data_IF_588146307026
#
_entry.id   IF_588146307026
#
_cell.length_a   1.000
_cell.length_b   1.000
_cell.length_c   1.000
_cell.angle_alpha   90.00
_cell.angle_beta   90.00
_cell.angle_gamma   90.00
#
_symmetry.space_group_name_H-M   'P 1'
#
loop_
_entity.id
_entity.type
_entity.pdbx_description
1 polymer ?
#
# COMPACT_ATOMS: atom_id res chain seq x y z
N UNK A 1 -8.86 -45.10 -9.19
CA UNK A 1 -9.62 -44.75 -10.30
C UNK A 1 -10.07 -43.08 -9.44
N UNK A 2 -9.42 -42.11 -10.22
CA UNK A 2 -9.97 -40.64 -9.60
C UNK A 2 -10.86 -40.24 -10.75
N UNK A 3 -11.64 -39.55 -10.00
CA UNK A 3 -13.32 -39.38 -10.60
C UNK A 3 -12.63 -37.41 -11.19
N UNK A 4 -13.30 -37.05 -12.53
CA UNK A 4 -13.40 -36.07 -12.83
C UNK A 4 -14.03 -34.72 -11.97
N UNK A 5 -13.82 -33.85 -11.78
CA UNK A 5 -14.59 -32.63 -11.11
C UNK A 5 -14.86 -32.01 -12.75
N UNK A 6 -15.71 -31.86 -13.12
CA UNK A 6 -16.31 -30.84 -14.01
C UNK A 6 -16.25 -29.18 -13.85
N UNK A 7 -16.20 -28.94 -14.75
CA UNK A 7 -16.09 -27.34 -14.65
C UNK A 7 -17.29 -26.36 -13.90
N UNK A 8 -16.68 -25.54 -12.92
CA UNK A 8 -17.59 -24.53 -12.33
C UNK A 8 -17.68 -23.13 -13.07
N UNK A 9 -19.17 -22.99 -13.50
CA UNK A 9 -19.24 -22.03 -14.34
C UNK A 9 -19.56 -20.59 -13.56
N UNK A 10 -18.10 -19.88 -13.89
CA UNK A 10 -18.42 -18.26 -13.21
C UNK A 10 -19.07 -17.55 -14.13
N UNK A 11 -20.44 -17.21 -13.51
CA UNK A 11 -21.26 -15.84 -14.21
C UNK A 11 -20.60 -14.53 -13.97
N UNK A 12 -20.12 -13.57 -15.26
CA UNK A 12 -19.52 -12.28 -15.66
C UNK A 12 -20.37 -11.65 -14.37
N UNK A 13 -19.63 -10.51 -13.78
CA UNK A 13 -20.16 -9.60 -13.70
C UNK A 13 -18.74 -8.13 -14.07
N UNK A 14 -19.66 -7.41 -14.91
CA UNK A 14 -18.43 -6.73 -15.03
C UNK A 14 -18.22 -5.31 -14.42
N UNK A 15 -16.96 -5.20 -14.13
CA UNK A 15 -16.08 -4.24 -13.35
C UNK A 15 -15.30 -3.07 -14.39
N UNK A 16 -16.10 -1.88 -14.53
CA UNK A 16 -15.56 -1.08 -14.78
C UNK A 16 -13.90 -0.68 -13.91
N UNK A 17 -12.97 -0.53 -14.84
CA UNK A 17 -11.81 -0.17 -14.13
C UNK A 17 -11.62 1.52 -14.14
N UNK A 18 -11.29 2.35 -12.93
CA UNK A 18 -10.43 3.19 -13.04
C UNK A 18 -9.04 3.70 -13.23
N UNK A 19 -8.84 4.77 -13.74
CA UNK A 19 -7.30 4.89 -14.07
C UNK A 19 -6.67 6.42 -14.21
N UNK A 20 -6.33 7.44 -13.29
CA UNK A 20 -5.67 8.23 -14.15
C UNK A 20 -4.68 9.03 -12.90
N UNK A 21 -3.64 8.53 -12.52
CA UNK A 21 -2.63 9.67 -12.03
C UNK A 21 -1.77 9.73 -12.30
N UNK A 22 -0.25 9.92 -12.53
CA UNK A 22 1.05 10.29 -13.06
C UNK A 22 1.46 11.50 -13.38
N UNK A 23 0.72 12.69 -13.40
CA UNK A 23 0.64 14.21 -13.88
C UNK A 23 0.57 15.05 -13.36
N UNK A 24 0.45 14.91 -11.79
CA UNK A 24 -0.33 15.89 -10.85
C UNK A 24 0.53 15.77 -9.49
N UNK A 25 1.92 15.56 -9.40
CA UNK A 25 2.46 16.13 -7.80
C UNK A 25 3.12 17.37 -8.47
N UNK A 26 2.54 18.47 -8.39
CA UNK A 26 3.03 19.53 -8.22
C UNK A 26 2.32 20.44 -8.81
N UNK A 27 1.38 21.39 -7.75
CA UNK A 27 0.67 22.46 -7.64
C UNK A 27 -0.87 21.88 -7.34
N UNK A 28 -1.32 22.66 -6.46
CA UNK A 28 -2.05 23.99 -5.48
C UNK A 28 -2.27 23.41 -3.85
N UNK A 29 -1.88 24.86 -2.93
CA UNK A 29 -2.35 25.18 -1.95
C UNK A 29 -3.60 25.60 -1.51
N UNK A 30 -4.37 25.86 -0.69
CA UNK A 30 -5.25 26.66 -0.27
C UNK A 30 -6.91 26.61 -0.68
N UNK A 31 -8.09 26.36 -0.18
CA UNK A 31 -8.60 27.42 0.87
C UNK A 31 -10.57 26.86 1.09
N UNK A 32 -10.69 27.21 1.94
CA UNK A 32 -12.26 27.74 2.44
C UNK A 32 -13.29 27.13 1.97
N UNK A 33 -14.68 26.45 2.53
CA UNK A 33 -15.22 26.67 3.64
C UNK A 33 -16.45 26.45 3.94
N UNK A 34 -17.36 26.22 5.34
CA UNK A 34 -17.89 25.57 5.69
C UNK A 34 -19.58 25.62 5.41
N UNK A 35 -20.38 24.31 5.27
CA UNK A 35 -21.59 24.31 4.74
C UNK A 35 -22.51 24.39 5.81
N UNK A 36 -23.74 25.43 6.30
CA UNK A 36 -24.81 24.99 7.36
C UNK A 36 -25.81 24.58 6.65
N UNK A 37 -26.19 23.53 7.57
CA UNK A 37 -27.55 22.53 6.91
C UNK A 37 -28.59 23.89 6.89
N UNK A 38 -29.51 23.53 6.40
CA UNK A 38 -30.93 23.79 5.97
C UNK A 38 -32.28 22.84 6.03
N UNK A 39 -33.08 22.66 7.28
CA UNK A 39 -33.89 21.98 7.16
C UNK A 39 -35.76 22.86 6.47
N UNK A 40 -36.18 21.69 5.70
CA UNK A 40 -37.02 22.33 4.68
C UNK A 40 -38.43 21.29 6.00
N UNK A 41 -39.63 21.96 6.04
CA UNK A 41 -40.79 21.29 6.70
C UNK A 41 -41.73 20.55 5.65
N UNK A 42 -42.18 19.83 5.79
CA UNK A 42 -43.06 18.83 5.47
C UNK A 42 -45.02 19.50 5.65
N UNK A 43 -45.79 20.38 4.73
CA UNK A 43 -47.18 19.99 4.04
C UNK A 43 -48.44 19.22 5.03
N UNK A 44 -48.51 19.15 6.02
CA UNK A 44 -49.94 18.63 5.87
C UNK A 44 -51.27 19.07 4.85
N UNK A 45 -51.99 18.09 4.44
CA UNK A 45 -52.98 18.48 3.61
C UNK A 45 -54.16 18.92 4.24
N UNK A 46 -54.98 19.36 2.90
CA UNK A 46 -56.50 19.48 3.08
C UNK A 46 -57.11 19.78 1.57
N UNK A 47 -58.36 19.17 0.94
CA UNK A 47 -58.38 18.92 -0.61
C UNK A 47 -58.85 20.20 -0.61
N UNK A 48 -59.51 20.48 -2.18
CA UNK A 48 -60.18 21.32 -2.76
C UNK A 48 -60.93 21.02 -4.00
N UNK A 49 -61.96 20.78 -4.21
CA UNK A 49 -62.75 20.66 -5.46
C UNK A 49 -62.22 21.04 -6.32
N UNK A 50 -62.19 20.05 -7.41
CA UNK A 50 -61.74 20.31 -9.31
C UNK A 50 -63.02 21.30 -9.47
N UNK A 51 -62.95 21.97 -10.20
CA UNK A 51 -63.78 22.83 -11.28
C UNK A 51 -63.05 22.30 -12.51
N UNK A 52 -64.42 21.51 -13.65
CA UNK A 52 -63.20 21.67 -14.61
C UNK A 52 -63.23 22.73 -15.72
N UNK A 53 -62.36 23.41 -15.94
CA UNK A 53 -62.02 24.77 -16.38
C UNK A 53 -61.10 24.33 -17.58
N UNK A 54 -62.22 24.99 -18.71
CA UNK A 54 -60.79 24.72 -20.18
C UNK A 54 -59.61 25.50 -20.27
N UNK A 55 -59.70 26.09 -19.28
CA UNK A 55 -58.54 27.19 -19.08
C UNK A 55 -57.44 26.74 -18.43
N UNK A 56 -57.73 25.49 -17.40
CA UNK A 56 -57.04 24.87 -16.91
C UNK A 56 -55.88 23.71 -17.51
N UNK A 57 -56.78 23.11 -18.57
CA UNK A 57 -56.22 22.37 -19.31
C UNK A 57 -55.44 22.48 -20.25
N UNK A 58 -55.62 23.71 -20.55
CA UNK A 58 -54.41 24.18 -21.41
C UNK A 58 -53.15 25.01 -20.97
N UNK A 59 -53.44 25.49 -19.43
CA UNK A 59 -52.53 25.83 -18.89
C UNK A 59 -51.60 24.47 -17.78
N UNK A 60 -52.56 23.14 -17.97
CA UNK A 60 -51.73 21.84 -17.58
C UNK A 60 -51.12 21.08 -18.76
N UNK A 61 -51.44 21.51 -20.38
CA UNK A 61 -50.88 21.20 -21.31
C UNK A 61 -49.37 21.87 -21.74
N UNK A 62 -49.44 23.27 -21.82
CA UNK A 62 -48.40 23.94 -21.31
C UNK A 62 -47.54 24.27 -20.69
N UNK A 63 -47.68 23.48 -19.22
CA UNK A 63 -47.00 22.88 -18.05
C UNK A 63 -46.68 21.85 -18.43
N UNK A 64 -47.22 20.70 -19.07
CA UNK A 64 -46.65 19.32 -19.45
C UNK A 64 -45.64 19.69 -20.23
N UNK A 65 -45.86 20.25 -21.28
CA UNK A 65 -44.69 20.40 -22.29
C UNK A 65 -43.71 21.17 -22.20
N UNK A 66 -43.78 22.30 -21.00
CA UNK A 66 -42.42 23.05 -20.38
C UNK A 66 -41.84 21.57 -19.94
N UNK A 67 -42.39 20.96 -18.89
CA UNK A 67 -41.72 20.50 -18.09
C UNK A 67 -41.61 18.77 -18.98
N UNK A 68 -41.91 18.62 -20.11
CA UNK A 68 -41.24 17.54 -21.25
C UNK A 68 -40.15 18.37 -21.96
N UNK A 69 -40.08 19.47 -22.15
CA UNK A 69 -39.00 20.49 -23.21
C UNK A 69 -37.78 20.39 -21.54
N UNK A 70 -37.88 20.62 -20.45
CA UNK A 70 -36.82 20.48 -19.44
C UNK A 70 -36.39 19.23 -19.16
N UNK A 71 -36.67 18.10 -19.58
CA UNK A 71 -36.40 16.51 -19.46
C UNK A 71 -35.82 15.97 -20.75
N UNK A 72 -35.86 16.97 -21.29
CA UNK A 72 -34.45 16.60 -22.80
C UNK A 72 -33.30 17.14 -22.99
N UNK A 73 -32.71 18.02 -21.79
CA UNK A 73 -31.53 18.65 -21.36
C UNK A 73 -30.91 17.42 -20.50
N UNK A 74 -30.83 16.05 -20.24
CA UNK A 74 -30.22 15.60 -19.66
C UNK A 74 -28.60 15.80 -20.61
N UNK A 75 -27.63 16.79 -20.26
CA UNK A 75 -27.02 17.06 -21.10
C UNK A 75 -26.07 16.08 -20.87
N UNK A 76 -25.30 15.60 -22.10
CA UNK A 76 -24.24 14.23 -22.40
C UNK A 76 -23.26 14.52 -21.39
N UNK A 77 -23.19 13.51 -21.00
CA UNK A 77 -21.40 13.64 -19.61
C UNK A 77 -20.80 13.82 -20.70
N UNK A 78 -19.81 15.45 -20.02
CA UNK A 78 -18.90 16.17 -20.60
C UNK A 78 -17.80 15.18 -19.59
N UNK A 79 -16.59 15.20 -20.37
CA UNK A 79 -15.40 14.93 -19.66
C UNK A 79 -14.50 16.12 -19.09
N UNK A 80 -13.64 16.12 -18.00
CA UNK A 80 -12.90 16.85 -17.58
C UNK A 80 -11.29 16.75 -18.21
N UNK A 81 -11.45 15.85 -18.79
CA UNK A 81 -10.28 15.41 -19.65
C UNK A 81 -10.55 14.13 -21.02
N UNK A 82 -9.62 14.73 -21.55
CA UNK A 82 -9.85 13.85 -23.07
C UNK A 82 -7.84 13.73 -23.61
N UNK A 83 -7.55 12.13 -23.35
CA UNK A 83 -6.61 11.69 -23.65
C UNK A 83 -7.21 11.39 -24.95
N UNK A 84 -5.92 11.55 -25.92
CA UNK A 84 -6.11 11.51 -27.83
C UNK A 84 -4.62 10.85 -28.00
N UNK A 85 -4.75 10.41 -29.22
CA UNK A 85 -3.63 10.08 -30.02
C UNK A 85 -3.10 9.17 -29.34
N UNK A 86 -3.06 7.94 -28.52
CA UNK A 86 -2.20 7.31 -27.55
C UNK A 86 -2.68 5.90 -28.12
N UNK A 87 -1.69 5.16 -27.94
CA UNK A 87 -1.80 3.56 -27.78
C UNK A 87 -2.71 2.79 -26.53
N UNK A 88 -4.00 3.11 -26.52
CA UNK A 88 -4.24 2.72 -25.24
C UNK A 88 -4.48 0.99 -25.41
N UNK A 89 -3.74 0.22 -24.06
CA UNK A 89 -3.70 -1.09 -23.90
C UNK A 89 -5.26 -1.15 -22.71
N UNK A 90 -5.82 -1.83 -23.27
CA UNK A 90 -7.34 -1.88 -22.06
C UNK A 90 -7.70 -3.25 -21.66
N UNK A 91 -6.70 -4.07 -21.39
CA UNK A 91 -6.96 -5.26 -21.04
C UNK A 91 -8.30 -6.15 -21.56
N UNK A 92 -9.03 -5.65 -22.10
CA UNK A 92 -10.59 -5.90 -22.70
C UNK A 92 -10.46 -6.86 -23.92
N UNK A 93 -10.59 -8.59 -23.80
CA UNK A 93 -10.39 -9.38 -25.19
C UNK A 93 -11.17 -8.64 -26.22
N UNK A 94 -11.98 -7.92 -26.32
CA UNK A 94 -13.44 -7.61 -26.88
C UNK A 94 -12.75 -5.84 -27.64
N UNK A 95 -12.14 -5.26 -27.28
CA UNK A 95 -11.61 -3.91 -27.52
C UNK A 95 -10.12 -3.73 -27.08
N UNK A 96 -8.91 -4.76 -27.33
CA UNK A 96 -8.13 -4.82 -26.80
C UNK A 96 -6.76 -3.62 -26.98
N UNK A 97 -7.37 -2.48 -27.72
CA UNK A 97 -6.85 -1.17 -28.25
C UNK A 97 -7.54 -0.16 -28.46
N UNK A 98 -7.50 1.18 -28.37
CA UNK A 98 -7.62 2.31 -28.42
C UNK A 98 -7.22 3.67 -28.64
N UNK A 99 -7.74 4.53 -29.30
CA UNK A 99 -6.83 6.02 -29.41
C UNK A 99 -7.05 6.94 -28.29
N UNK A 100 -8.38 6.74 -27.75
CA UNK A 100 -8.62 8.27 -26.95
C UNK A 100 -9.48 7.38 -25.51
N UNK A 101 -9.34 7.53 -24.42
CA UNK A 101 -9.98 7.88 -23.23
C UNK A 101 -10.26 9.04 -22.77
N UNK A 102 -11.92 9.37 -22.21
CA UNK A 102 -12.35 10.33 -21.99
C UNK A 102 -12.97 10.05 -20.41
N UNK A 103 -12.47 11.32 -19.80
CA UNK A 103 -12.32 10.93 -17.52
C UNK A 103 -13.00 11.86 -17.30
N UNK A 104 -14.10 11.57 -16.65
CA UNK A 104 -14.59 12.53 -15.58
C UNK A 104 -14.98 12.25 -13.98
N UNK A 105 -14.64 13.07 -13.22
CA UNK A 105 -14.20 13.08 -11.95
C UNK A 105 -13.66 11.68 -11.53
N UNK A 106 -12.13 11.33 -12.27
CA UNK A 106 -11.43 10.38 -11.59
C UNK A 106 -11.98 9.15 -12.31
N UNK A 107 -13.37 9.12 -13.42
CA UNK A 107 -13.88 8.03 -13.95
C UNK A 107 -13.78 8.14 -15.01
N UNK A 108 -13.12 6.82 -16.03
CA UNK A 108 -13.48 6.42 -17.22
C UNK A 108 -14.79 6.36 -17.75
N UNK A 109 -15.27 7.29 -18.73
CA UNK A 109 -16.54 7.44 -19.18
C UNK A 109 -16.67 7.13 -20.63
N UNK A 110 -15.48 6.99 -21.38
CA UNK A 110 -15.12 6.76 -22.90
C UNK A 110 -13.79 5.91 -23.12
N UNK A 111 -13.75 4.76 -23.83
CA UNK A 111 -12.70 4.37 -24.22
C UNK A 111 -12.95 4.05 -26.00
N UNK A 112 -11.94 4.21 -26.86
CA UNK A 112 -12.51 4.22 -28.19
C UNK A 112 -11.53 4.98 -29.23
N UNK A 113 -12.17 5.28 -30.39
CA UNK A 113 -11.11 6.13 -31.17
C UNK A 113 -11.30 7.93 -31.07
N UNK A 114 -10.37 8.58 -31.95
CA UNK A 114 -10.37 10.11 -31.36
C UNK A 114 -11.17 10.85 -31.52
N UNK A 115 -11.97 9.89 -32.68
CA UNK A 115 -13.18 10.98 -33.03
C UNK A 115 -14.52 10.98 -32.44
N UNK A 116 -14.42 9.31 -31.78
CA UNK A 116 -15.80 9.52 -31.06
C UNK A 116 -15.23 10.17 -29.64
N UNK A 117 -14.34 10.22 -29.15
CA UNK A 117 -13.72 10.87 -27.98
C UNK A 117 -14.23 12.82 -27.76
N UNK A 118 -14.60 13.44 -29.04
CA UNK A 118 -15.16 14.20 -29.28
C UNK A 118 -16.68 14.73 -28.93
N UNK A 119 -17.15 13.16 -28.91
CA UNK A 119 -18.65 13.50 -28.22
C UNK A 119 -18.75 14.05 -27.19
N UNK A 120 -17.53 13.79 -26.51
CA UNK A 120 -17.84 13.74 -24.69
C UNK A 120 -16.91 15.39 -24.04
N UNK A 121 -16.72 16.26 -25.66
CA UNK A 121 -15.83 17.42 -25.09
C UNK A 121 -16.69 18.34 -24.83
N UNK A 122 -16.91 19.09 -23.45
CA UNK A 122 -16.99 20.37 -23.36
C UNK A 122 -16.44 21.79 -22.91
N UNK A 123 -17.38 22.60 -23.03
CA UNK A 123 -16.53 24.09 -22.98
C UNK A 123 -15.45 23.55 -21.94
N UNK A 124 -15.28 23.24 -20.68
CA UNK A 124 -14.37 22.87 -19.90
C UNK A 124 -13.48 21.63 -20.26
N UNK A 125 -13.51 20.88 -20.60
CA UNK A 125 -13.08 19.90 -21.32
C UNK A 125 -11.45 20.07 -21.48
N UNK A 126 -10.44 19.57 -20.42
CA UNK A 126 -8.80 19.49 -21.32
C UNK A 126 -8.76 18.67 -21.71
N UNK A 127 -8.20 19.09 -23.07
CA UNK A 127 -7.22 17.72 -23.93
C UNK A 127 -5.93 17.47 -23.81
N UNK A 128 -5.86 16.28 -24.16
CA UNK A 128 -4.08 16.25 -23.50
C UNK A 128 -3.71 15.13 -24.76
N UNK A 129 -2.81 15.69 -25.88
CA UNK A 129 -2.04 14.73 -26.71
C UNK A 129 -1.21 13.48 -26.24
N UNK A 130 -1.40 12.59 -26.24
CA UNK A 130 -0.57 11.36 -26.32
C UNK A 130 0.37 11.23 -27.26
N UNK A 131 0.22 12.28 -27.91
CA UNK A 131 2.04 12.12 -29.21
C UNK A 131 2.10 10.14 -30.01
N UNK A 132 1.37 9.39 -29.55
CA UNK A 132 1.64 7.98 -30.00
C UNK A 132 1.92 7.24 -28.91
N UNK A 133 2.15 8.00 -27.86
CA UNK A 133 2.41 7.14 -26.33
C UNK A 133 1.40 6.00 -26.07
N UNK A 134 1.88 5.23 -25.71
CA UNK A 134 1.21 3.99 -24.88
C UNK A 134 0.72 4.56 -23.58
N UNK A 135 -0.50 3.72 -23.13
CA UNK A 135 -1.63 4.13 -21.69
C UNK A 135 -1.60 2.66 -21.41
N UNK A 136 -1.03 2.11 -19.98
CA UNK A 136 -1.87 0.75 -19.87
C UNK A 136 -2.80 0.98 -18.23
N UNK A 137 -3.29 0.59 -18.06
CA UNK A 137 -3.51 -0.12 -16.84
C UNK A 137 -2.86 0.57 -15.89
N UNK A 138 -3.03 1.48 -14.90
CA UNK A 138 -1.75 1.35 -13.79
C UNK A 138 -1.65 0.06 -13.16
N UNK A 139 -0.50 -0.10 -12.57
CA UNK A 139 0.44 -1.70 -11.61
C UNK A 139 -0.90 -1.49 -10.14
N UNK A 140 -0.44 -2.40 -9.97
CA UNK A 140 -1.34 -3.09 -8.10
C UNK A 140 -0.45 -3.76 -7.92
N UNK A 141 -0.03 -3.19 -6.55
CA UNK A 141 0.96 -4.19 -5.55
C UNK A 141 -0.11 -5.01 -4.88
N UNK A 142 -0.17 -6.10 -4.61
CA UNK A 142 -0.87 -7.23 -4.14
C UNK A 142 -0.30 -6.95 -3.23
N UNK A 143 0.80 -7.13 -1.92
CA UNK A 143 1.39 -7.10 -1.30
C UNK A 143 2.74 -6.21 -0.74
N UNK A 144 2.29 -5.26 -0.16
CA UNK A 144 3.43 -4.15 0.75
C UNK A 144 3.81 -3.65 1.86
N UNK A 145 4.83 -3.37 2.39
CA UNK A 145 4.51 -2.96 3.82
C UNK A 145 5.12 -1.12 3.90
N UNK A 146 3.38 -0.48 3.64
CA UNK A 146 4.18 1.15 3.01
C UNK A 146 4.92 2.02 3.87
N UNK A 147 4.57 1.74 5.48
CA UNK A 147 5.43 2.00 6.17
C UNK A 147 6.83 1.51 6.35
N UNK A 148 7.51 0.36 6.09
CA UNK A 148 8.69 -0.11 6.11
C UNK A 148 9.36 0.41 4.67
N UNK A 149 8.59 0.48 3.79
CA UNK A 149 9.42 1.17 2.47
C UNK A 149 9.82 2.59 2.66
N UNK A 150 8.81 3.44 3.01
CA UNK A 150 8.78 4.81 3.68
C UNK A 150 10.05 4.67 4.69
N UNK A 151 9.99 4.12 5.92
CA UNK A 151 11.11 3.64 6.31
C UNK A 151 12.31 3.22 6.12
N UNK A 152 12.76 2.49 5.07
CA UNK A 152 13.71 2.56 4.55
C UNK A 152 14.30 3.71 3.57
N UNK A 153 13.31 4.60 2.96
CA UNK A 153 14.10 5.97 2.19
C UNK A 153 14.41 7.11 3.54
N UNK A 154 14.24 6.82 4.88
CA UNK A 154 14.64 7.65 5.94
C UNK A 154 16.21 6.81 6.72
N UNK A 155 16.02 5.55 7.00
CA UNK A 155 17.08 5.05 7.86
C UNK A 155 18.16 4.53 7.04
N UNK A 156 19.04 3.50 6.99
CA UNK A 156 19.79 2.85 5.96
C UNK A 156 19.68 1.90 5.16
N UNK A 157 19.73 2.38 4.03
CA UNK A 157 19.03 1.37 2.73
C UNK A 157 20.22 0.20 2.23
N UNK A 158 20.23 -0.82 2.46
CA UNK A 158 20.89 -1.39 1.70
C UNK A 158 20.65 -2.79 0.67
N UNK A 159 19.37 -2.12 -0.19
CA UNK A 159 19.31 -2.80 -1.21
C UNK A 159 20.32 -2.51 -2.26
N UNK A 160 20.87 -3.51 -3.10
CA UNK A 160 21.55 -3.69 -4.04
C UNK A 160 22.98 -3.82 -3.75
N UNK A 161 23.07 -4.08 -2.16
CA UNK A 161 24.63 -4.85 -1.69
C UNK A 161 24.45 -6.09 -1.76
N UNK A 162 25.55 -6.32 -3.07
CA UNK A 162 26.13 -7.74 -3.75
C UNK A 162 27.20 -8.56 -3.00
N UNK A 163 27.76 -7.67 -1.87
CA UNK A 163 28.64 -8.66 -1.22
C UNK A 163 28.88 -8.32 -0.07
N UNK A 164 29.58 -8.76 1.07
CA UNK A 164 29.57 -8.98 2.40
C UNK A 164 30.03 -7.70 2.30
N UNK A 165 31.47 -7.05 1.69
CA UNK A 165 32.35 -6.00 1.79
C UNK A 165 31.17 -4.15 1.54
N UNK A 166 30.37 -4.49 0.03
CA UNK A 166 29.50 -3.45 0.29
C UNK A 166 29.08 -3.35 1.28
N UNK A 167 27.85 -4.29 1.90
CA UNK A 167 27.25 -4.26 2.84
C UNK A 167 27.66 -3.35 4.19
N UNK A 168 29.07 -3.75 4.50
CA UNK A 168 29.84 -3.52 5.80
C UNK A 168 30.36 -1.98 5.02
N UNK A 169 30.73 -1.59 4.23
CA UNK A 169 30.88 -0.41 3.37
C UNK A 169 29.76 0.69 3.79
N UNK A 170 28.39 0.16 3.40
CA UNK A 170 27.31 1.12 3.30
C UNK A 170 27.01 1.09 5.24
N UNK A 171 27.38 0.34 5.72
CA UNK A 171 26.96 0.19 7.08
C UNK A 171 28.27 1.47 7.95
N UNK A 172 29.56 1.48 7.42
CA UNK A 172 30.40 2.31 8.28
C UNK A 172 30.51 4.05 7.69
N UNK A 173 29.89 4.20 6.45
CA UNK A 173 29.52 5.51 6.03
C UNK A 173 28.80 5.99 7.10
N UNK A 174 27.40 5.45 7.57
CA UNK A 174 26.10 5.32 8.24
C UNK A 174 26.87 5.72 9.94
N UNK A 175 27.59 4.78 10.24
CA UNK A 175 28.30 4.84 11.72
C UNK A 175 29.14 6.06 11.15
N UNK A 176 29.80 6.47 10.61
CA UNK A 176 30.33 8.39 10.84
C UNK A 176 29.79 9.09 10.42
N UNK A 177 28.44 9.16 10.71
CA UNK A 177 27.26 10.47 10.79
C UNK A 177 26.19 10.01 11.60
N UNK A 178 26.74 8.81 12.62
CA UNK A 178 25.82 8.58 13.50
C UNK A 178 26.46 9.67 14.89
N UNK A 179 26.06 9.83 15.88
CA UNK A 179 26.07 10.24 17.07
C UNK A 179 27.09 9.11 17.75
N UNK A 180 27.55 8.96 19.05
CA UNK A 180 27.65 8.03 19.74
C UNK A 180 27.23 7.17 20.40
N UNK A 181 26.87 5.82 20.64
CA UNK A 181 25.69 5.83 21.61
C UNK A 181 24.13 5.38 20.72
N UNK A 182 24.21 6.06 19.27
CA UNK A 182 22.83 5.95 18.85
C UNK A 182 22.79 5.09 18.28
N UNK A 183 21.39 4.24 18.00
CA UNK A 183 21.29 3.40 17.02
C UNK A 183 21.76 3.35 15.70
N UNK A 184 21.73 2.65 14.96
CA UNK A 184 22.04 2.39 14.18
C UNK A 184 21.23 1.12 12.95
N UNK A 185 19.78 1.68 12.30
CA UNK A 185 18.95 0.54 11.92
C UNK A 185 18.71 0.89 10.77
N UNK A 186 18.63 0.08 9.98
CA UNK A 186 18.34 -0.51 8.28
C UNK A 186 17.58 -1.01 8.15
N UNK A 187 17.87 -1.48 6.97
CA UNK A 187 16.71 -2.28 5.93
C UNK A 187 17.62 -2.68 4.30
N UNK A 188 17.31 -3.88 4.10
CA UNK A 188 16.84 -4.48 2.31
C UNK A 188 17.91 -5.51 1.94
N UNK A 189 18.97 -5.75 2.94
CA UNK A 189 20.17 -6.74 2.44
C UNK A 189 19.60 -7.92 2.31
N UNK A 190 20.25 -8.48 1.65
CA UNK A 190 19.67 -10.19 0.91
C UNK A 190 20.80 -11.02 0.20
N UNK A 191 21.56 -11.66 1.46
CA UNK A 191 22.85 -12.26 1.57
C UNK A 191 22.76 -13.27 0.32
N UNK A 192 21.35 -14.24 0.13
CA UNK A 192 21.62 -14.96 -1.27
C UNK A 192 22.14 -14.30 -2.68
N UNK A 193 22.40 -13.11 -2.83
CA UNK A 193 22.72 -12.87 -4.27
C UNK A 193 24.07 -12.63 -3.74
N UNK A 194 24.76 -12.52 -3.09
CA UNK A 194 26.00 -12.34 -2.29
C UNK A 194 27.32 -13.30 -3.01
N UNK A 195 28.18 -13.04 -3.18
CA UNK A 195 29.56 -13.75 -3.76
C UNK A 195 30.68 -13.95 -2.90
N UNK A 196 30.65 -14.59 -1.56
CA UNK A 196 29.70 -16.03 -1.75
C UNK A 196 28.32 -15.31 -0.96
N UNK A 197 27.69 -16.41 -0.53
CA UNK A 197 26.40 -15.87 -0.19
C UNK A 197 26.20 -16.75 1.40
N UNK A 198 26.31 -15.73 2.38
CA UNK A 198 27.08 -15.58 3.40
C UNK A 198 26.42 -14.61 4.23
N UNK A 199 25.65 -15.23 5.25
CA UNK A 199 25.37 -14.32 6.71
C UNK A 199 26.39 -13.33 7.23
N UNK A 200 26.17 -12.00 7.28
CA UNK A 200 26.61 -11.28 8.05
C UNK A 200 26.84 -11.38 9.63
N UNK A 201 28.03 -11.41 10.30
CA UNK A 201 28.34 -11.70 11.81
C UNK A 201 28.17 -10.10 12.30
N UNK A 202 27.74 -10.59 14.00
CA UNK A 202 28.30 -9.60 15.02
C UNK A 202 29.27 -9.03 14.67
N UNK A 203 30.86 -9.93 14.29
CA UNK A 203 31.74 -9.55 14.55
C UNK A 203 32.10 -8.32 13.72
N UNK A 204 31.75 -8.77 12.41
CA UNK A 204 31.71 -7.95 11.30
C UNK A 204 30.92 -6.54 11.59
N UNK A 205 30.58 -6.37 12.25
CA UNK A 205 29.65 -5.09 12.55
C UNK A 205 30.54 -4.15 14.04
N UNK A 206 31.05 -5.14 14.78
CA UNK A 206 31.71 -4.66 16.02
C UNK A 206 32.91 -4.32 15.26
N UNK A 207 33.47 -4.57 14.22
CA UNK A 207 34.77 -3.38 13.62
C UNK A 207 34.53 -2.10 13.43
N UNK A 208 33.11 -2.14 12.56
CA UNK A 208 33.05 -0.64 12.17
C UNK A 208 32.23 0.13 12.93
N UNK A 209 31.49 -0.60 14.19
CA UNK A 209 30.40 0.14 15.06
C UNK A 209 30.63 0.05 16.22
N UNK A 210 31.76 0.05 17.27
CA UNK A 210 32.13 -0.35 18.26
C UNK A 210 31.46 0.09 19.54
N UNK A 211 30.88 1.10 19.57
CA UNK A 211 30.29 2.55 20.31
C UNK A 211 29.07 2.95 19.62
N UNK A 212 28.29 2.46 19.08
CA UNK A 212 26.85 2.21 18.03
C UNK A 212 25.85 1.22 18.16
N UNK A 213 24.79 0.67 18.97
CA UNK A 213 23.81 -0.58 19.08
C UNK A 213 23.62 -0.74 17.37
N UNK A 214 23.94 -1.64 16.41
CA UNK A 214 23.74 -2.20 15.12
C UNK A 214 22.43 -2.64 14.77
N UNK A 215 21.33 -2.51 14.30
CA UNK A 215 20.41 -3.92 14.15
C UNK A 215 19.58 -3.59 12.85
N UNK A 216 20.01 -4.33 11.54
CA UNK A 216 19.92 -4.08 10.56
C UNK A 216 19.37 -5.87 10.34
N UNK A 217 17.85 -5.20 9.34
CA UNK A 217 16.98 -6.24 9.13
C UNK A 217 17.03 -6.60 7.65
N UNK A 218 16.98 -7.86 7.25
CA UNK A 218 16.59 -8.32 5.91
C UNK A 218 15.57 -8.04 5.42
N UNK A 219 15.93 -7.72 3.69
CA UNK A 219 14.82 -7.52 2.94
C UNK A 219 13.53 -8.51 3.30
N UNK A 220 13.58 -9.54 3.20
CA UNK A 220 12.30 -10.27 3.97
C UNK A 220 11.66 -9.88 4.52
N UNK A 221 12.09 -9.39 5.64
CA UNK A 221 11.69 -9.04 7.32
C UNK A 221 11.73 -9.81 8.17
N UNK A 222 12.32 -11.14 7.84
CA UNK A 222 11.83 -12.53 9.11
C UNK A 222 13.60 -12.76 9.44
N UNK A 223 14.51 -11.96 9.38
CA UNK A 223 15.43 -11.99 9.88
C UNK A 223 16.42 -10.60 10.21
N UNK A 224 17.44 -10.46 11.41
CA UNK A 224 17.94 -9.26 11.12
C UNK A 224 19.03 -9.50 12.15
N UNK A 225 20.61 -9.06 11.82
CA UNK A 225 21.68 -9.11 12.09
C UNK A 225 21.90 -7.44 13.41
N UNK A 226 22.26 -7.99 14.41
CA UNK A 226 23.11 -7.36 15.28
C UNK A 226 24.39 -6.94 15.99
N UNK A 227 24.88 -6.37 16.45
CA UNK A 227 26.15 -6.14 16.64
C UNK A 227 26.27 -6.46 18.35
N UNK A 228 27.40 -7.05 18.92
CA UNK A 228 27.77 -7.25 19.61
C UNK A 228 27.18 -6.23 21.19
N UNK A 229 27.29 -4.47 20.84
CA UNK A 229 26.39 -3.40 21.73
C UNK A 229 24.81 -3.66 21.56
N UNK A 230 24.36 -4.03 20.81
CA UNK A 230 22.79 -4.29 20.44
C UNK A 230 22.57 -5.48 21.18
N UNK A 231 23.17 -6.81 21.12
CA UNK A 231 22.66 -8.15 22.23
C UNK A 231 23.23 -7.58 23.56
N UNK A 232 23.90 -6.59 23.74
CA UNK A 232 24.12 -6.53 25.35
C UNK A 232 23.09 -5.39 25.76
N UNK A 233 22.31 -4.21 24.98
CA UNK A 233 21.29 -3.73 25.40
C UNK A 233 20.49 -4.67 25.57
N UNK A 234 19.97 -5.80 24.81
CA UNK A 234 18.75 -6.96 25.11
C UNK A 234 19.45 -7.84 26.37
N UNK A 235 20.57 -7.99 26.83
CA UNK A 235 20.64 -9.02 27.55
C UNK A 235 20.66 -10.80 26.93
N UNK A 236 21.07 -10.52 25.68
CA UNK A 236 21.81 -11.65 24.54
C UNK A 236 23.01 -12.34 25.15
N UNK A 237 23.15 -13.45 25.71
CA UNK A 237 24.26 -14.30 26.08
C UNK A 237 24.21 -15.66 25.36
N UNK A 238 25.13 -16.35 25.35
CA UNK A 238 25.19 -17.77 25.21
C UNK A 238 24.24 -18.55 25.56
N UNK A 239 23.83 -18.60 26.38
CA UNK A 239 22.70 -19.52 27.51
C UNK A 239 21.58 -19.11 27.10
N UNK A 240 20.84 -18.11 26.21
CA UNK A 240 20.09 -17.24 26.27
C UNK A 240 18.86 -18.30 25.43
N UNK A 241 17.28 -18.56 25.81
CA UNK A 241 16.97 -19.44 24.99
C UNK A 241 16.39 -19.02 24.10
N UNK A 242 15.74 -19.85 22.78
CA UNK A 242 15.00 -19.22 22.26
C UNK A 242 13.85 -18.85 22.06
N UNK A 243 13.47 -17.45 21.63
CA UNK A 243 11.75 -17.92 21.68
C UNK A 243 11.14 -18.85 21.42
N UNK A 244 9.65 -18.89 21.22
CA UNK A 244 9.10 -19.89 20.40
C UNK A 244 8.68 -18.58 19.15
N UNK A 245 9.06 -19.24 17.98
CA UNK A 245 9.00 -18.72 16.58
C UNK A 245 9.75 -18.49 16.20
N UNK A 246 10.92 -18.49 17.33
CA UNK A 246 12.31 -17.62 16.69
C UNK A 246 13.46 -18.50 17.28
N UNK A 247 14.67 -18.09 16.27
CA UNK A 247 15.77 -18.76 16.55
C UNK A 247 17.04 -17.58 16.92
N UNK A 248 18.02 -17.84 17.51
CA UNK A 248 19.41 -16.89 17.94
C UNK A 248 19.82 -17.67 17.28
N UNK A 249 20.55 -17.49 16.01
CA UNK A 249 22.12 -18.53 15.48
C UNK A 249 23.09 -18.29 16.54
N UNK A 250 23.59 -19.25 16.54
CA UNK A 250 24.61 -19.91 17.34
C UNK A 250 26.55 -20.21 16.38
N UNK A 251 27.05 -19.73 17.03
CA UNK A 251 28.78 -19.74 16.26
C UNK A 251 28.53 -21.70 17.03
N UNK A 252 28.87 -23.05 15.96
CA UNK A 252 28.84 -24.07 16.06
C UNK A 252 30.18 -24.58 16.71
N UNK A 253 30.86 -23.84 16.64
CA UNK A 253 32.93 -24.31 17.46
C UNK A 253 32.62 -23.24 19.00
N UNK A 254 31.64 -22.05 19.23
CA UNK A 254 31.81 -21.77 20.16
C UNK A 254 30.32 -21.73 21.27
N UNK A 255 29.68 -21.52 20.48
CA UNK A 255 28.21 -21.97 21.00
C UNK A 255 27.56 -20.44 21.28
N UNK A 256 28.27 -19.03 20.85
CA UNK A 256 28.46 -18.01 21.13
C UNK A 256 27.31 -17.38 20.17
N UNK A 257 26.20 -16.26 20.60
CA UNK A 257 25.28 -15.95 19.05
C UNK A 257 26.19 -14.78 17.98
N UNK A 258 25.94 -15.74 16.57
CA UNK A 258 26.24 -15.25 15.98
C UNK A 258 26.04 -13.44 15.57
N UNK A 259 25.11 -12.77 16.24
CA UNK A 259 24.20 -11.46 15.97
C UNK A 259 22.58 -11.46 14.89
N UNK A 260 22.95 -12.82 14.38
CA UNK A 260 22.07 -13.30 13.20
C UNK A 260 20.15 -13.91 14.34
N UNK A 261 19.90 -13.37 14.23
CA UNK A 261 17.88 -13.45 15.17
C UNK A 261 16.96 -13.45 13.98
N UNK A 262 16.16 -14.77 13.81
CA UNK A 262 15.06 -14.87 13.31
C UNK A 262 13.88 -14.59 13.75
N UNK A 263 12.69 -14.08 12.56
CA UNK A 263 11.47 -14.18 13.15
C UNK A 263 11.08 -13.21 15.06
N UNK A 264 10.77 -14.33 15.79
CA UNK A 264 9.87 -13.81 16.83
C UNK A 264 11.66 -13.78 17.96
N UNK A 265 12.82 -14.17 17.40
CA UNK A 265 14.37 -13.36 18.54
C UNK A 265 14.59 -12.23 18.04
N UNK A 266 13.92 -11.93 16.54
CA UNK A 266 13.91 -9.79 16.26
C UNK A 266 13.76 -9.25 17.60
N UNK A 267 12.39 -9.38 18.06
CA UNK A 267 12.11 -8.74 19.21
C UNK A 267 12.59 -8.93 20.35
N UNK A 268 13.71 -9.47 20.62
CA UNK A 268 14.50 -9.36 22.16
C UNK A 268 15.41 -8.09 21.90
N UNK A 269 15.74 -7.88 20.63
CA UNK A 269 16.72 -6.56 20.53
C UNK A 269 15.88 -5.44 20.30
N UNK A 270 14.53 -5.43 19.39
CA UNK A 270 14.06 -4.51 18.69
C UNK A 270 12.91 -3.91 19.72
N UNK A 271 12.89 -4.04 20.68
CA UNK A 271 12.16 -3.60 21.47
C UNK A 271 13.04 -2.56 22.40
N UNK A 272 13.99 -2.38 22.24
CA UNK A 272 15.22 -1.96 22.79
C UNK A 272 15.61 -0.27 21.96
N UNK A 273 14.72 -0.31 20.76
CA UNK A 273 15.14 0.31 19.91
C UNK A 273 14.04 1.48 19.94
N UNK A 274 14.37 3.02 20.13
CA UNK A 274 13.51 4.09 20.22
C UNK A 274 12.30 4.11 18.90
N UNK A 275 10.93 4.12 19.51
CA UNK A 275 10.01 3.59 18.28
C UNK A 275 10.14 5.16 17.89
N UNK A 276 10.29 5.37 16.52
CA UNK A 276 9.75 6.21 15.70
C UNK A 276 8.32 7.47 16.17
N UNK A 277 8.52 8.60 16.49
CA UNK A 277 7.86 9.26 16.61
C UNK A 277 6.48 9.41 15.72
N UNK A 278 5.37 10.03 16.06
CA UNK A 278 4.15 9.87 15.17
C UNK A 278 4.56 10.69 13.46
N UNK A 279 5.00 11.89 13.71
CA UNK A 279 5.71 12.38 12.51
C UNK A 279 7.03 12.41 12.01
N UNK A 280 7.60 11.34 12.38
CA UNK A 280 8.51 10.51 11.46
C UNK A 280 7.71 9.25 11.11
N UNK A 281 6.71 8.36 11.93
CA UNK A 281 5.57 7.81 11.01
C UNK A 281 4.99 8.43 9.73
N UNK A 282 4.60 9.61 9.92
CA UNK A 282 3.30 10.19 8.95
C UNK A 282 4.67 10.44 7.86
N UNK A 283 5.68 10.99 8.07
CA UNK A 283 6.75 11.12 6.89
C UNK A 283 7.42 9.56 6.49
N UNK A 284 7.34 8.59 7.06
CA UNK A 284 7.70 7.02 6.36
C UNK A 284 6.53 7.32 5.19
N UNK A 285 5.06 7.40 5.90
CA UNK A 285 4.10 6.86 4.95
C UNK A 285 3.83 7.53 3.72
N UNK A 286 4.22 8.68 3.79
CA UNK A 286 4.46 9.29 2.53
C UNK A 286 5.16 9.66 1.61
N UNK A 287 6.56 9.41 2.38
CA UNK A 287 7.85 8.95 1.04
C UNK A 287 7.46 7.35 0.39
N UNK A 288 6.97 6.66 1.36
CA UNK A 288 6.53 5.28 0.84
C UNK A 288 5.25 5.13 -0.33
N UNK A 289 4.41 6.31 -0.09
CA UNK A 289 3.27 6.18 -1.10
C UNK A 289 3.96 7.23 -2.71
N UNK A 290 5.01 8.13 -2.17
CA UNK A 290 5.94 8.42 -3.47
C UNK A 290 6.13 7.94 -3.77
N UNK A 291 7.04 6.62 -3.48
CA UNK A 291 8.02 5.74 -3.92
C UNK A 291 7.00 5.01 -4.92
N UNK A 292 5.83 4.60 -4.38
CA UNK A 292 5.14 3.76 -4.76
C UNK A 292 4.55 4.26 -6.54
N UNK A 293 3.97 5.59 -6.25
CA UNK A 293 3.87 6.24 -7.29
C UNK A 293 4.89 6.37 -8.39
N UNK A 294 6.16 7.07 -7.69
CA UNK A 294 7.45 6.99 -8.66
C UNK A 294 7.22 5.67 -9.64
N UNK A 295 7.22 4.39 -9.07
CA UNK A 295 7.20 3.25 -9.83
C UNK A 295 6.00 3.38 -10.75
N UNK A 296 5.19 3.91 -10.39
CA UNK A 296 3.97 3.07 -11.30
C UNK A 296 2.36 2.78 -10.33
N UNK A 297 2.50 2.70 -9.31
CA UNK A 297 1.69 2.15 -9.08
C UNK A 297 0.50 2.99 -8.42
N UNK A 298 -0.92 2.54 -8.68
CA UNK A 298 -2.04 3.02 -8.56
C UNK A 298 -2.52 2.63 -7.46
N UNK A 299 -2.14 1.33 -7.38
CA UNK A 299 -2.72 0.98 -5.95
C UNK A 299 -1.99 -0.05 -5.01
N UNK A 300 -2.23 -0.42 -3.90
CA UNK A 300 -1.90 -1.20 -3.14
C UNK A 300 -2.31 -1.84 -1.63
N UNK A 301 -1.84 -3.14 -1.67
CA UNK A 301 -2.57 -3.94 -0.52
C UNK A 301 -1.24 -3.86 0.74
N UNK A 302 -1.63 -3.25 2.15
CA UNK A 302 -1.01 -3.01 2.94
C UNK A 302 -0.89 -4.24 3.49
N UNK A 303 0.12 -4.79 3.67
CA UNK A 303 0.04 -6.12 4.43
C UNK A 303 -0.10 -5.83 6.05
N UNK A 304 -0.53 -5.50 6.86
CA UNK A 304 -0.71 -5.25 8.14
C UNK A 304 -0.36 -3.89 8.52
N UNK A 305 -1.12 -3.30 9.63
CA UNK A 305 -1.21 -1.85 10.13
C UNK A 305 -1.19 -2.11 11.81
N UNK A 306 -0.80 -1.60 12.52
CA UNK A 306 -1.02 -1.24 13.95
C UNK A 306 -1.87 -0.19 13.89
N UNK A 307 -2.77 -0.04 15.33
CA UNK A 307 -4.02 0.97 15.22
C UNK A 307 -3.44 1.88 15.07
N UNK A 308 -2.18 2.78 15.70
CA UNK A 308 -2.24 3.64 15.22
C UNK A 308 -1.39 4.24 13.83
N UNK A 309 -1.03 3.06 13.14
CA UNK A 309 -0.81 3.32 11.68
C UNK A 309 -2.17 3.33 11.00
N UNK A 310 -2.93 2.85 11.26
CA UNK A 310 -4.35 3.05 10.15
C UNK A 310 -5.11 4.20 11.11
N UNK A 311 -4.57 4.89 12.40
CA UNK A 311 -5.00 6.68 12.38
C UNK A 311 -3.78 7.87 11.72
N UNK A 312 -2.89 7.16 11.22
CA UNK A 312 -1.84 8.16 10.47
C UNK A 312 -2.63 7.91 9.42
N UNK A 313 -3.03 6.74 8.64
CA UNK A 313 -3.37 6.54 7.17
C UNK A 313 -4.66 7.48 6.86
N UNK A 314 -5.80 7.46 8.27
CA UNK A 314 -6.99 7.67 7.75
C UNK A 314 -6.90 9.60 7.85
N UNK A 315 -5.35 9.87 8.62
CA UNK A 315 -5.26 11.13 8.53
C UNK A 315 -4.95 11.88 7.55
N UNK A 316 -4.11 11.11 6.56
CA UNK A 316 -3.48 11.51 5.62
C UNK A 316 -4.45 11.88 4.57
N UNK A 317 -5.58 10.29 4.94
CA UNK A 317 -6.34 10.86 3.11
C UNK A 317 -7.61 12.14 3.59
N UNK A 318 -7.88 12.03 5.12
CA UNK A 318 -8.68 13.05 5.41
C UNK A 318 -8.15 14.71 5.12
N UNK A 319 -6.58 14.63 5.11
CA UNK A 319 -6.03 15.74 5.13
C UNK A 319 -5.64 15.65 3.20
N UNK A 320 -6.03 15.05 2.44
CA UNK A 320 -5.59 14.98 1.10
C UNK A 320 -4.33 14.55 1.07
N UNK A 321 -3.14 14.22 1.95
CA UNK A 321 -2.27 14.20 1.53
C UNK A 321 -1.58 13.33 0.82
N UNK A 322 -2.24 12.51 0.32
CA UNK A 322 -2.42 11.07 0.03
C UNK A 322 -3.75 11.24 -1.48
N UNK A 323 -3.16 10.01 -2.71
CA UNK A 323 -4.41 9.84 -3.49
C UNK A 323 -4.46 8.04 -4.02
N UNK A 324 -2.68 7.44 -3.45
CA UNK A 324 -2.83 5.92 -3.96
C UNK A 324 -4.17 5.42 -3.17
N UNK A 325 -4.83 4.65 -4.03
CA UNK A 325 -5.73 3.74 -3.65
C UNK A 325 -4.65 2.97 -2.52
N UNK A 326 -5.88 2.22 -1.95
CA UNK A 326 -4.84 1.35 -0.79
C UNK A 326 -6.27 0.62 -0.23
N UNK A 327 -6.20 -0.95 0.08
CA UNK A 327 -6.59 -1.61 0.45
C UNK A 327 -5.47 -2.47 1.42
N UNK A 328 -6.22 -1.87 2.77
CA UNK A 328 -5.09 -2.23 4.13
C UNK A 328 -5.84 -3.51 5.09
N UNK A 329 -4.77 -4.07 5.62
CA UNK A 329 -5.18 -5.20 6.19
C UNK A 329 -4.78 -4.56 7.73
N UNK A 330 -5.50 -4.84 8.64
CA UNK A 330 -4.89 -4.51 10.07
C UNK A 330 -4.14 -5.27 10.27
N UNK A 331 -3.45 -5.47 11.37
CA UNK A 331 -1.94 -6.67 11.34
C UNK A 331 -2.79 -7.40 12.90
N UNK A 332 -2.82 -8.86 12.92
CA UNK A 332 -3.37 -9.52 13.61
C UNK A 332 -2.33 -11.05 14.14
N UNK A 333 -2.37 -11.52 15.34
CA UNK A 333 -3.37 -10.91 16.66
C UNK A 333 -2.98 -9.44 17.21
N UNK A 334 -4.08 -9.03 17.67
CA UNK A 334 -3.92 -7.69 18.42
C UNK A 334 -4.75 -6.61 18.75
N UNK A 335 -4.86 -5.58 19.04
CA UNK A 335 -5.90 -4.70 19.50
C UNK A 335 -6.03 -4.16 17.74
N UNK A 336 -5.26 -4.46 16.67
CA UNK A 336 -5.93 -3.76 15.22
C UNK A 336 -6.79 -4.41 14.68
N UNK A 337 -6.54 -5.79 15.01
CA UNK A 337 -7.47 -6.76 14.56
C UNK A 337 -9.05 -6.82 14.72
N UNK A 338 -8.32 -6.82 16.53
CA UNK A 338 -9.95 -6.83 17.64
C UNK A 338 -10.50 -5.55 17.48
N UNK A 339 -9.80 -4.34 17.40
CA UNK A 339 -10.71 -3.23 16.56
C UNK A 339 -11.42 -3.68 15.33
N UNK A 340 -10.91 -3.91 14.57
CA UNK A 340 -11.54 -4.33 12.76
C UNK A 340 -12.84 -5.32 12.93
N UNK A 341 -12.50 -5.98 13.99
CA UNK A 341 -13.64 -7.19 14.00
C UNK A 341 -14.49 -6.78 15.11
N UNK A 342 -14.51 -5.92 15.80
CA UNK A 342 -15.51 -5.23 16.80
C UNK A 342 -16.00 -4.25 16.01
N UNK A 343 -15.34 -3.02 15.12
CA UNK A 343 -16.40 -1.74 14.54
C UNK A 343 -16.74 -2.45 12.81
N UNK A 344 -16.61 -3.67 12.14
CA UNK A 344 -16.64 -3.88 10.87
C UNK A 344 -15.39 -2.99 9.77
N UNK A 345 -15.45 -3.86 8.78
CA UNK A 345 -14.89 -2.96 7.58
C UNK A 345 -14.84 -1.47 6.99
N UNK A 346 -14.41 -0.63 6.57
CA UNK A 346 -14.37 0.22 6.01
C UNK A 346 -13.73 0.09 4.90
N UNK A 347 -15.52 0.31 3.64
CA UNK A 347 -15.38 -0.46 2.95
C UNK A 347 -15.35 0.92 1.59
N UNK A 348 -14.67 1.28 0.52
CA UNK A 348 -14.35 2.82 -0.12
C UNK A 348 -14.76 3.82 0.59
N UNK A 349 -13.96 4.27 1.33
CA UNK A 349 -14.07 5.07 1.86
C UNK A 349 -12.59 6.13 1.15
N UNK A 350 -12.92 7.65 1.56
CA UNK A 350 -12.09 8.41 1.08
C UNK A 350 -12.19 8.69 -0.86
N UNK A 351 -12.94 8.66 -1.32
CA UNK A 351 -13.85 8.81 -2.84
C UNK A 351 -13.10 7.47 -3.38
N UNK A 352 -13.77 5.85 -2.77
CA UNK A 352 -12.97 4.74 -3.33
C UNK A 352 -11.42 4.94 -3.19
N UNK A 353 -10.74 5.33 -2.07
CA UNK A 353 -9.55 5.11 -2.66
C UNK A 353 -9.01 4.42 -1.35
N UNK A 354 -9.88 3.94 -0.15
CA UNK A 354 -9.39 3.12 1.13
C UNK A 354 -10.05 2.20 1.27
N UNK A 355 -10.08 1.11 1.67
CA UNK A 355 -10.75 0.31 2.03
C UNK A 355 -9.95 -0.56 3.22
N UNK A 356 -10.61 -1.39 4.48
CA UNK A 356 -9.83 -1.85 5.46
C UNK A 356 -11.19 -3.00 5.70
N UNK A 357 -10.67 -4.16 5.11
CA UNK A 357 -11.55 -5.44 5.38
C UNK A 357 -10.53 -6.45 5.69
N UNK A 358 -9.39 -6.85 5.91
CA UNK A 358 -8.48 -8.15 5.92
C UNK A 358 -7.43 -7.89 7.93
N UNK A 359 -7.95 -9.31 8.20
CA UNK A 359 -6.54 -9.36 8.93
C UNK A 359 -5.15 -10.32 8.31
N UNK A 360 -3.81 -9.43 8.35
CA UNK A 360 -3.12 -10.05 8.23
C UNK A 360 -2.72 -11.22 9.33
N UNK A 361 -2.20 -12.46 9.45
CA UNK A 361 -1.99 -13.17 10.59
C UNK A 361 -0.58 -13.81 9.34
N UNK A 362 0.44 -14.02 10.66
CA UNK A 362 1.81 -14.80 10.37
C UNK A 362 1.49 -15.94 10.67
N UNK A 363 2.15 -17.07 10.16
CA UNK A 363 2.15 -18.50 10.51
C UNK A 363 3.62 -18.71 11.24
N UNK A 364 4.73 -18.66 10.20
CA UNK A 364 5.62 -18.87 10.11
C UNK A 364 6.97 -17.66 9.29
N UNK A 365 8.15 -18.51 8.85
CA UNK A 365 9.14 -16.97 8.73
C UNK A 365 9.12 -17.64 7.12
N UNK A 366 10.83 -17.09 6.36
CA UNK A 366 10.96 -16.94 5.34
C UNK A 366 12.19 -18.26 4.93
N UNK A 367 11.76 -18.87 3.57
CA UNK A 367 12.65 -20.03 3.14
C UNK A 367 14.34 -19.35 3.28
N UNK A 368 14.26 -18.24 2.87
CA UNK A 368 15.94 -17.44 2.82
C UNK A 368 16.28 -17.79 4.32
N UNK A 369 16.24 -17.29 5.21
CA UNK A 369 16.62 -17.10 6.65
C UNK A 369 16.30 -18.55 6.85
N UNK A 370 15.58 -19.22 6.73
CA UNK A 370 15.22 -20.51 7.15
C UNK A 370 13.87 -20.76 8.22
N UNK A 371 13.59 -20.10 8.38
CA UNK A 371 12.27 -19.68 9.54
C UNK A 371 10.87 -20.31 9.33
N UNK A 372 10.78 -20.40 7.58
CA UNK A 372 9.48 -21.07 7.31
C UNK A 372 9.40 -22.36 7.40
N UNK A 373 7.86 -22.90 7.60
CA UNK A 373 7.54 -24.34 8.58
C UNK A 373 7.36 -25.27 7.48
N UNK A 374 8.33 -26.35 7.44
CA UNK A 374 8.53 -27.46 6.02
C UNK A 374 7.93 -28.94 6.84
N UNK A 375 7.45 -29.23 5.65
CA UNK A 375 7.26 -30.72 6.22
C UNK A 375 8.29 -31.49 6.68
N UNK A 376 9.29 -31.79 5.56
CA UNK A 376 10.90 -31.90 5.91
C UNK A 376 11.87 -31.04 5.98
N UNK A 377 13.02 -31.35 6.87
CA UNK A 377 14.19 -30.55 7.08
C UNK A 377 14.59 -30.09 5.46
N UNK A 378 14.95 -28.84 5.94
CA UNK A 378 15.76 -28.09 4.74
C UNK A 378 16.64 -28.48 3.94
N UNK A 379 17.26 -28.42 2.25
CA UNK A 379 17.98 -29.39 1.78
C UNK A 379 19.26 -28.82 2.29
N UNK A 380 19.70 -27.86 2.62
CA UNK A 380 20.59 -26.87 2.80
C UNK A 380 20.81 -27.06 4.65
N UNK A 381 20.20 -26.91 5.19
CA UNK A 381 20.49 -27.26 6.82
C UNK A 381 19.42 -28.30 7.25
N UNK A 382 20.43 -29.49 7.26
CA UNK A 382 19.31 -30.96 7.72
C UNK A 382 18.85 -31.30 9.18
N UNK A 383 19.55 -30.08 9.70
CA UNK A 383 18.47 -30.05 11.69
C UNK A 383 17.45 -29.05 11.41
N UNK A 384 17.19 -28.78 10.32
CA UNK A 384 16.11 -27.44 10.80
C UNK A 384 14.96 -27.65 9.85
N UNK A 385 13.55 -27.64 10.24
CA UNK A 385 12.29 -27.58 9.22
C UNK A 385 11.50 -26.33 9.59
N UNK A 386 12.36 -25.48 10.20
CA UNK A 386 11.77 -23.88 10.00
C UNK A 386 11.05 -23.68 11.54
N UNK A 387 10.17 -22.90 11.96
CA UNK A 387 9.08 -23.11 13.56
C UNK A 387 7.76 -22.27 12.86
N UNK A 388 6.40 -22.61 13.29
CA UNK A 388 6.06 -21.69 13.41
C UNK A 388 6.04 -20.47 14.57
N UNK A 389 5.20 -19.67 13.95
CA UNK A 389 5.53 -17.95 14.69
C UNK A 389 3.96 -17.63 15.65
#
# INVERSE_FOLDING_TARGET
MPGRLGPMNLTRSANVFEFYEILRCAQDDARLGKLHCIEIPRPGGTGIFARNDRRVRLMRAAVAILLFMSGIAAGAETADTIFINGNIYTVNEKQPHAEAIAVHRGRIIFVGSNAEAEKFRGNKTRTVDLAGKTVTPGFTDSHCHIFEIGEREITLNLEGTNTREDFLAKVKERVAQTERDKWITGRGWIETFWRPPQFPARADLDKIAPDNPVFLTRADGHAAVANSAALAIANIVRDTPKPFGGEILKDPKTGDPTGMLLDNAMDLVAKNIPPPSEPERERALLLGIKREVELGWCEIQNAGSELSDQEIIRRAYAGGKMKLRMINAAYGPGEAADTLLKNGATLNAFDHRFTQRTIKVIFDGALGSRGAALLAPYSDEANSSGFLT
#
